data_IF_188835472566
#
_entry.id   IF_188835472566
#
_cell.length_a   1.000
_cell.length_b   1.000
_cell.length_c   1.000
_cell.angle_alpha   90.00
_cell.angle_beta   90.00
_cell.angle_gamma   90.00
#
_symmetry.space_group_name_H-M   'P 1'
#
loop_
_entity.id
_entity.type
_entity.pdbx_description
1 polymer ?
#
# COMPACT_ATOMS: atom_id res chain seq x y z
N UNK A 1 -11.60 3.26 8.15
CA UNK A 1 -12.30 4.42 7.32
C UNK A 1 -11.75 3.21 5.76
N UNK A 2 -12.82 1.96 5.36
CA UNK A 2 -12.26 2.21 4.10
C UNK A 2 -12.17 3.04 2.91
N UNK A 3 -10.99 2.91 1.78
CA UNK A 3 -10.79 4.21 1.29
C UNK A 3 -11.93 3.92 -0.08
N UNK A 4 -13.15 4.04 -0.33
CA UNK A 4 -13.96 4.09 -1.45
C UNK A 4 -13.13 3.71 -2.86
N UNK A 5 -12.66 5.02 -3.28
CA UNK A 5 -11.85 5.05 -4.12
C UNK A 5 -11.15 3.81 -4.63
N UNK A 6 -10.22 3.04 -3.90
CA UNK A 6 -9.95 1.98 -4.47
C UNK A 6 -10.27 0.83 -4.62
N UNK A 7 -11.67 0.58 -4.20
CA UNK A 7 -12.41 -0.73 -4.89
C UNK A 7 -13.25 0.04 -6.26
N UNK A 8 -13.51 1.47 -6.20
CA UNK A 8 -14.52 1.92 -7.88
C UNK A 8 -13.05 1.52 -8.95
N UNK A 9 -11.76 1.86 -8.53
CA UNK A 9 -11.25 1.44 -9.48
C UNK A 9 -10.92 -0.23 -9.92
N UNK A 10 -11.34 -0.90 -9.41
CA UNK A 10 -11.50 -2.20 -9.68
C UNK A 10 -12.42 -3.03 -9.96
N UNK A 11 -13.75 -2.21 -9.86
CA UNK A 11 -14.62 -2.65 -9.84
C UNK A 11 -15.56 -2.01 -11.29
N UNK A 12 -14.96 -0.92 -11.97
CA UNK A 12 -14.37 -0.69 -13.47
C UNK A 12 -13.38 -1.50 -14.07
N UNK A 13 -12.40 -1.95 -13.77
CA UNK A 13 -11.85 -3.11 -14.64
C UNK A 13 -13.00 -4.70 -14.65
N UNK A 14 -13.12 -4.65 -13.45
CA UNK A 14 -14.08 -5.79 -14.00
C UNK A 14 -15.46 -5.67 -14.56
N UNK A 15 -15.98 -4.70 -14.56
CA UNK A 15 -16.94 -4.16 -15.85
C UNK A 15 -16.60 -3.68 -16.89
N UNK A 16 -14.95 -4.17 -17.51
CA UNK A 16 -14.45 -3.87 -18.55
C UNK A 16 -14.25 -2.45 -18.87
N UNK A 17 -14.08 -1.60 -18.60
CA UNK A 17 -13.37 -0.42 -18.98
C UNK A 17 -12.20 0.00 -19.03
N UNK A 18 -11.22 -1.32 -18.98
CA UNK A 18 -10.29 -0.87 -19.13
C UNK A 18 -9.25 -1.38 -17.96
N UNK A 19 -7.73 -1.05 -17.70
CA UNK A 19 -7.00 -1.38 -16.69
C UNK A 19 -6.43 -0.73 -15.55
N UNK A 20 -6.04 -0.55 -14.89
CA UNK A 20 -5.65 0.40 -13.77
C UNK A 20 -4.28 -0.26 -13.01
N UNK A 21 -4.08 1.11 -12.85
CA UNK A 21 -2.37 0.66 -12.03
C UNK A 21 -2.67 1.04 -10.78
N UNK A 22 -1.97 -0.24 -9.80
CA UNK A 22 -2.30 -0.15 -8.64
C UNK A 22 -1.36 0.02 -7.66
N UNK A 23 -0.81 -0.10 -6.51
CA UNK A 23 -0.06 -0.37 -5.64
C UNK A 23 0.33 -1.70 -5.26
N UNK A 24 1.18 -2.57 -5.42
CA UNK A 24 1.21 -4.33 -5.18
C UNK A 24 0.32 -4.54 -3.80
N UNK A 25 0.06 -3.71 -3.09
CA UNK A 25 -0.91 -3.98 -1.59
C UNK A 25 -2.12 -4.00 -2.12
N UNK A 26 -2.84 -4.05 -3.39
CA UNK A 26 -4.32 -4.12 -3.61
C UNK A 26 -4.36 -5.33 -4.19
N UNK A 27 -3.49 -6.15 -4.46
CA UNK A 27 -3.31 -7.63 -4.29
C UNK A 27 -4.33 -8.65 -3.63
N UNK A 28 -4.34 -8.37 -2.06
CA UNK A 28 -4.72 -8.39 -1.07
C UNK A 28 -6.70 -8.29 -1.33
N UNK A 29 -7.02 -7.40 -2.11
CA UNK A 29 -8.43 -7.54 -2.51
C UNK A 29 -8.33 -8.09 -3.63
N UNK A 30 -10.04 -9.36 -3.62
CA UNK A 30 -10.31 -10.02 -4.66
C UNK A 30 -11.65 -9.25 -5.20
N UNK A 31 -11.22 -8.89 -6.43
CA UNK A 31 -12.24 -8.85 -7.42
C UNK A 31 -12.93 -9.74 -8.03
N UNK A 32 -14.10 -9.86 -8.33
CA UNK A 32 -14.45 -11.18 -9.53
C UNK A 32 -14.26 -10.73 -10.74
N UNK A 33 -13.33 -11.71 -12.06
CA UNK A 33 -12.98 -11.51 -12.95
C UNK A 33 -11.83 -9.75 -13.61
N UNK A 34 -11.20 -9.97 -12.12
CA UNK A 34 -9.69 -8.79 -12.13
C UNK A 34 -8.39 -9.98 -11.95
N UNK A 35 -7.68 -9.42 -13.25
CA UNK A 35 -6.20 -10.06 -13.32
C UNK A 35 -5.09 -9.34 -12.33
N UNK A 36 -4.55 -9.48 -11.96
CA UNK A 36 -3.26 -8.88 -11.52
C UNK A 36 -1.63 -8.66 -11.96
N UNK A 37 -1.04 -8.34 -13.15
CA UNK A 37 0.11 -8.77 -13.47
C UNK A 37 1.48 -7.72 -12.50
N UNK A 38 2.36 -8.15 -12.65
CA UNK A 38 4.01 -7.14 -12.28
C UNK A 38 3.93 -6.16 -13.67
N UNK A 39 4.20 -4.79 -13.53
CA UNK A 39 4.96 -4.13 -14.32
C UNK A 39 6.24 -4.58 -14.43
N UNK A 40 6.68 -4.63 -15.57
CA UNK A 40 8.10 -4.84 -15.97
C UNK A 40 9.01 -3.95 -16.29
N UNK A 41 9.84 -3.33 -16.00
CA UNK A 41 10.92 -2.42 -15.47
C UNK A 41 11.02 -1.71 -14.11
N UNK A 42 11.25 -0.33 -14.34
CA UNK A 42 11.44 0.16 -12.99
C UNK A 42 10.69 0.01 -12.22
N UNK A 43 10.25 -0.30 -10.70
CA UNK A 43 9.06 0.03 -10.08
C UNK A 43 8.50 1.57 -10.01
N UNK A 44 7.31 1.23 -10.34
CA UNK A 44 6.23 2.72 -9.70
C UNK A 44 6.58 2.72 -8.07
N UNK A 45 7.38 3.25 -7.53
CA UNK A 45 7.09 3.39 -6.41
C UNK A 45 5.91 4.65 -5.61
N UNK A 46 5.00 4.04 -4.97
CA UNK A 46 3.47 4.40 -4.09
C UNK A 46 4.44 4.73 -3.17
N UNK A 47 4.79 5.76 -2.29
CA UNK A 47 5.18 6.47 -0.83
C UNK A 47 3.91 6.35 0.14
N UNK A 48 3.89 5.16 1.23
CA UNK A 48 3.59 5.66 2.29
C UNK A 48 3.75 6.46 3.46
N UNK A 49 3.20 7.20 4.07
CA UNK A 49 3.42 7.95 5.45
C UNK A 49 3.31 7.65 6.45
N UNK A 50 3.58 7.89 7.63
CA UNK A 50 3.12 8.11 8.91
C UNK A 50 3.22 9.53 9.47
N UNK A 51 2.06 10.19 9.81
CA UNK A 51 2.14 11.56 9.70
C UNK A 51 1.76 11.40 11.52
N UNK A 52 2.57 11.56 12.51
CA UNK A 52 1.61 12.22 13.67
C UNK A 52 2.00 13.77 14.29
N UNK A 53 1.87 13.94 15.36
CA UNK A 53 2.07 15.33 16.05
C UNK A 53 3.59 15.56 16.45
N UNK A 54 4.14 16.74 16.57
CA UNK A 54 5.63 17.03 15.90
C UNK A 54 6.22 17.07 17.76
N UNK A 55 4.94 17.48 18.82
CA UNK A 55 5.37 17.34 20.02
C UNK A 55 4.04 16.42 20.89
N UNK A 56 4.49 15.11 20.29
CA UNK A 56 3.45 13.93 20.94
C UNK A 56 3.37 13.10 22.07
N UNK A 57 3.41 12.63 23.20
CA UNK A 57 3.43 12.46 24.48
C UNK A 57 2.81 11.22 24.76
N UNK A 58 1.81 10.59 24.06
CA UNK A 58 0.96 9.36 23.95
C UNK A 58 2.23 8.57 23.56
N UNK A 59 2.35 7.38 24.91
CA UNK A 59 3.27 5.95 24.79
C UNK A 59 2.85 5.16 23.16
N UNK A 60 1.28 5.52 23.26
CA UNK A 60 0.84 3.98 22.38
C UNK A 60 1.54 4.88 20.69
N UNK A 61 1.46 6.08 20.53
CA UNK A 61 2.33 6.78 19.58
C UNK A 61 2.96 6.39 19.47
N UNK A 62 4.24 6.70 20.43
CA UNK A 62 5.58 6.63 20.46
C UNK A 62 5.78 5.14 19.82
N UNK A 63 5.46 4.10 20.65
CA UNK A 63 5.68 2.83 20.60
C UNK A 63 5.19 2.52 18.69
N UNK A 64 4.24 2.60 18.91
CA UNK A 64 3.43 2.71 17.09
C UNK A 64 4.54 3.29 16.10
N UNK A 65 5.55 4.36 16.35
CA UNK A 65 6.13 4.36 15.42
C UNK A 65 7.11 4.25 15.31
N UNK A 66 7.86 3.58 16.58
CA UNK A 66 8.75 2.74 16.78
C UNK A 66 8.87 1.31 16.19
N UNK A 67 7.91 0.44 16.13
CA UNK A 67 6.97 -0.36 15.34
C UNK A 67 7.54 -0.10 13.95
N UNK A 68 6.72 0.75 13.34
CA UNK A 68 6.67 1.14 11.83
C UNK A 68 8.38 1.13 11.06
N UNK A 69 8.75 2.14 12.20
CA UNK A 69 10.45 1.99 11.83
C UNK A 69 11.23 1.15 12.00
N UNK A 70 11.16 -0.06 12.50
CA UNK A 70 12.04 -1.23 12.60
C UNK A 70 11.38 -2.09 11.71
N UNK A 71 10.08 -2.08 11.45
CA UNK A 71 9.54 -2.73 9.94
C UNK A 71 10.00 -2.72 8.83
N UNK A 72 9.90 -0.98 8.58
CA UNK A 72 10.68 -0.57 7.40
C UNK A 72 12.05 -0.71 7.05
N UNK A 73 12.83 -1.09 8.76
CA UNK A 73 14.13 -1.49 8.41
C UNK A 73 14.93 -2.87 8.05
N UNK A 74 13.70 -3.58 8.32
CA UNK A 74 13.55 -5.42 8.11
C UNK A 74 13.79 -5.17 6.84
N UNK A 75 12.13 -4.22 5.86
CA UNK A 75 11.89 -5.04 4.97
C UNK A 75 12.56 -4.46 3.58
N UNK A 76 13.69 -3.14 4.10
CA UNK A 76 14.86 -2.98 3.43
C UNK A 76 16.01 -3.97 3.37
N UNK A 77 15.99 -5.06 4.16
CA UNK A 77 17.20 -5.78 4.51
C UNK A 77 16.69 -6.86 3.34
N UNK A 78 15.57 -7.66 3.25
CA UNK A 78 15.05 -8.34 1.99
C UNK A 78 14.97 -8.25 1.27
N UNK A 79 15.08 -6.90 0.80
CA UNK A 79 15.05 -6.55 -0.38
C UNK A 79 16.61 -6.06 -1.36
N UNK A 80 17.22 -6.26 -0.69
CA UNK A 80 19.06 -6.56 -1.06
C UNK A 80 19.58 -7.57 -1.11
N UNK A 81 18.61 -9.19 -1.38
CA UNK A 81 19.19 -10.10 -1.95
C UNK A 81 18.95 -10.55 -2.75
#
# INVERSE_FOLDING_TARGET
MASPQISSAANLVSAGFGVAVVPSSMRQVQVGGVSYHELHGKPLATGSALIHRQRERSPAVTNFVRIVKQYRSAARRSSGS
#
